data_IF_334977644826
#
_entry.id   IF_334977644826
#
_cell.length_a   1.000
_cell.length_b   1.000
_cell.length_c   1.000
_cell.angle_alpha   90.00
_cell.angle_beta   90.00
_cell.angle_gamma   90.00
#
_symmetry.space_group_name_H-M   'P 1'
#
loop_
_entity.id
_entity.type
_entity.pdbx_description
1 polymer ?
#
# COMPACT_ATOMS: atom_id res chain seq x y z
N UNK A 1 24.43 39.60 60.69
CA UNK A 1 25.33 38.32 59.90
C UNK A 1 24.28 37.11 59.57
N UNK A 2 23.88 37.62 58.01
CA UNK A 2 22.84 36.45 57.94
C UNK A 2 23.88 35.26 56.99
N UNK A 3 23.07 34.09 57.54
CA UNK A 3 24.12 32.68 57.20
C UNK A 3 23.06 32.03 56.91
N UNK A 4 22.58 32.14 54.99
CA UNK A 4 21.89 31.65 54.35
C UNK A 4 22.33 29.99 54.56
N UNK A 5 21.45 29.30 54.80
CA UNK A 5 21.42 28.21 54.87
C UNK A 5 20.48 27.41 53.16
N UNK A 6 21.22 27.46 52.12
CA UNK A 6 20.40 27.28 50.52
C UNK A 6 20.54 25.28 51.23
N UNK A 7 19.44 24.76 51.10
CA UNK A 7 18.98 23.36 51.15
C UNK A 7 18.81 23.09 49.86
N UNK A 8 19.93 22.30 49.29
CA UNK A 8 19.82 21.25 48.05
C UNK A 8 18.56 20.10 48.57
N UNK A 9 17.50 20.45 47.02
CA UNK A 9 16.54 19.47 46.80
C UNK A 9 17.07 18.81 45.93
N UNK A 10 17.74 17.51 46.38
CA UNK A 10 18.28 16.42 45.36
C UNK A 10 17.10 16.03 45.10
N UNK A 11 17.03 16.15 44.05
CA UNK A 11 15.82 15.06 43.28
C UNK A 11 16.40 13.81 43.20
N UNK A 12 15.64 13.07 43.94
CA UNK A 12 16.06 11.75 44.33
C UNK A 12 14.94 10.93 42.38
N UNK A 13 15.98 11.15 41.51
CA UNK A 13 15.31 9.94 40.53
C UNK A 13 15.59 8.70 41.12
N UNK A 14 14.20 8.25 41.24
CA UNK A 14 14.52 6.64 42.03
C UNK A 14 14.61 5.58 40.92
N UNK A 15 15.55 4.85 40.93
CA UNK A 15 15.69 4.03 40.47
C UNK A 15 14.88 2.95 40.30
N UNK A 16 14.37 2.52 39.23
CA UNK A 16 13.04 1.89 39.52
C UNK A 16 13.90 0.03 39.11
N UNK A 17 13.24 -0.21 40.43
CA UNK A 17 14.41 -1.51 40.57
C UNK A 17 13.70 -2.75 39.09
N UNK A 18 13.65 -2.81 37.73
CA UNK A 18 13.65 -3.26 36.70
C UNK A 18 13.30 -4.97 37.37
N UNK A 19 11.95 -5.18 37.66
CA UNK A 19 11.67 -6.80 37.56
C UNK A 19 11.64 -7.68 36.42
N UNK A 20 12.16 -9.02 36.41
CA UNK A 20 12.31 -9.85 35.29
C UNK A 20 10.61 -9.54 34.48
N UNK A 21 9.83 -9.87 35.21
CA UNK A 21 8.58 -9.25 34.51
C UNK A 21 8.63 -8.28 33.86
N UNK A 22 9.20 -6.86 34.16
CA UNK A 22 9.12 -5.71 33.77
C UNK A 22 10.00 -5.94 32.51
N UNK A 23 11.15 -6.95 32.24
CA UNK A 23 11.93 -6.64 31.16
C UNK A 23 11.27 -7.62 30.33
N UNK A 24 10.44 -8.97 30.24
CA UNK A 24 9.99 -9.57 29.93
C UNK A 24 8.54 -9.32 28.63
N UNK A 25 7.98 -7.83 29.71
CA UNK A 25 6.93 -7.28 29.08
C UNK A 25 7.75 -6.47 27.93
N UNK A 26 8.40 -5.52 28.51
CA UNK A 26 9.40 -4.75 26.96
C UNK A 26 9.91 -5.30 25.56
N UNK A 27 10.36 -6.50 25.95
CA UNK A 27 10.90 -7.58 25.57
C UNK A 27 9.80 -8.47 24.47
N UNK A 28 8.32 -8.31 24.88
CA UNK A 28 7.29 -8.60 24.63
C UNK A 28 6.54 -7.48 23.34
N UNK A 29 6.21 -6.46 24.21
CA UNK A 29 5.64 -5.30 23.43
C UNK A 29 6.48 -4.26 22.56
N UNK A 30 7.49 -4.11 23.10
CA UNK A 30 8.22 -3.34 22.10
C UNK A 30 8.23 -3.80 20.76
N UNK A 31 8.89 -4.86 20.19
CA UNK A 31 8.64 -5.20 18.91
C UNK A 31 7.05 -5.04 18.13
N UNK A 32 6.49 -5.44 18.97
CA UNK A 32 4.73 -5.58 18.36
C UNK A 32 4.39 -4.35 17.87
N UNK A 33 4.95 -3.36 19.02
CA UNK A 33 4.22 -1.70 18.94
C UNK A 33 5.00 -1.05 17.52
N UNK A 34 6.53 -1.41 18.03
CA UNK A 34 7.32 -1.07 16.39
C UNK A 34 6.77 -1.21 15.35
N UNK A 35 6.11 -2.41 15.20
CA UNK A 35 5.48 -3.11 14.03
C UNK A 35 4.21 -2.49 13.36
N UNK A 36 3.16 -2.20 14.85
CA UNK A 36 2.31 -1.93 14.50
C UNK A 36 2.44 -0.03 14.09
N UNK A 37 3.47 0.29 14.03
CA UNK A 37 3.77 1.52 13.85
C UNK A 37 3.95 2.15 12.21
N UNK A 38 4.06 0.60 11.72
CA UNK A 38 4.26 0.57 10.11
C UNK A 38 3.41 1.66 9.66
N UNK A 39 3.36 1.68 8.65
CA UNK A 39 2.39 2.63 7.36
C UNK A 39 1.95 1.32 7.06
N UNK A 40 0.20 1.97 7.21
CA UNK A 40 -0.65 1.01 6.70
C UNK A 40 -0.68 0.80 5.19
N UNK A 41 -0.51 -0.75 4.82
CA UNK A 41 -0.26 -1.44 3.67
C UNK A 41 0.62 -0.86 3.04
N UNK A 42 2.22 -0.82 3.57
CA UNK A 42 3.58 -0.77 3.26
C UNK A 42 4.27 -1.58 2.22
N UNK A 43 3.78 -2.70 2.48
CA UNK A 43 3.86 -3.67 1.34
C UNK A 43 3.04 -3.92 0.29
N UNK A 44 1.94 -3.02 -0.05
CA UNK A 44 1.14 -2.45 -0.99
C UNK A 44 1.75 -0.93 -1.68
N UNK A 45 2.54 -0.93 -1.54
CA UNK A 45 2.77 1.03 -2.32
C UNK A 45 2.79 0.87 -3.43
N UNK A 46 3.29 -0.52 -4.07
CA UNK A 46 3.09 -0.55 -5.89
C UNK A 46 1.44 -0.16 -6.16
N UNK A 47 0.74 -1.35 -5.68
CA UNK A 47 -0.83 -1.16 -6.01
C UNK A 47 -0.92 0.88 -5.82
N UNK A 48 -1.02 0.76 -4.11
CA UNK A 48 -1.33 2.27 -3.83
C UNK A 48 -1.17 3.59 -5.04
N UNK A 49 0.10 3.56 -5.32
CA UNK A 49 0.64 3.93 -6.41
C UNK A 49 -0.07 3.93 -7.94
N UNK A 50 -0.22 2.68 -8.24
CA UNK A 50 -0.92 2.44 -9.51
C UNK A 50 -2.21 3.40 -9.06
N UNK A 51 -2.96 3.19 -7.85
CA UNK A 51 -4.43 3.34 -7.70
C UNK A 51 -4.66 5.06 -7.53
N UNK A 52 -3.30 5.80 -7.81
CA UNK A 52 -2.88 7.34 -7.75
C UNK A 52 -3.28 7.58 -8.54
N UNK A 53 -2.23 6.92 -9.55
CA UNK A 53 -2.48 7.20 -10.89
C UNK A 53 -3.65 6.76 -11.77
N UNK A 54 -4.05 5.78 -11.65
CA UNK A 54 -5.68 6.00 -11.87
C UNK A 54 -6.31 6.59 -11.73
N UNK A 55 -6.78 6.91 -10.43
CA UNK A 55 -7.44 8.57 -9.82
C UNK A 55 -7.34 9.25 -11.12
N UNK A 56 -6.37 9.41 -10.98
CA UNK A 56 -5.66 10.73 -12.29
C UNK A 56 -6.08 10.87 -13.51
N UNK A 57 -6.19 9.68 -14.39
CA UNK A 57 -6.22 9.15 -15.38
C UNK A 57 -7.33 7.93 -15.82
N UNK A 58 -7.81 7.44 -15.04
CA UNK A 58 -9.04 6.65 -15.37
C UNK A 58 -10.22 7.29 -15.61
N UNK A 59 -10.86 7.64 -17.28
CA UNK A 59 -11.75 8.41 -16.98
C UNK A 59 -13.26 7.70 -16.58
N UNK A 60 -14.03 8.87 -16.44
CA UNK A 60 -15.54 7.86 -15.87
C UNK A 60 -15.87 7.01 -17.10
N UNK A 61 -16.63 5.93 -16.91
CA UNK A 61 -16.91 4.80 -17.43
C UNK A 61 -15.73 3.58 -17.87
N UNK A 62 -14.52 4.24 -17.43
CA UNK A 62 -13.16 3.09 -18.12
C UNK A 62 -13.57 1.91 -17.20
N UNK A 63 -13.11 0.57 -17.25
CA UNK A 63 -12.69 -0.25 -16.81
C UNK A 63 -11.36 -0.37 -16.19
N UNK A 64 -11.66 -0.98 -14.94
CA UNK A 64 -10.43 -1.14 -13.80
C UNK A 64 -10.76 -3.14 -13.80
N UNK A 65 -9.79 -3.73 -14.18
CA UNK A 65 -9.20 -4.85 -13.82
C UNK A 65 -8.05 -5.09 -12.90
N UNK A 66 -8.51 -5.80 -11.66
CA UNK A 66 -7.42 -5.64 -10.10
C UNK A 66 -7.63 -6.86 -9.70
N UNK A 67 -6.72 -7.99 -9.90
CA UNK A 67 -7.38 -9.05 -8.76
C UNK A 67 -6.82 -8.86 -7.68
N UNK A 68 -5.90 -8.35 -6.94
CA UNK A 68 -5.95 -8.04 -5.93
C UNK A 68 -6.68 -6.74 -5.08
N UNK A 69 -7.67 -6.28 -5.82
CA UNK A 69 -8.93 -4.93 -5.65
C UNK A 69 -7.95 -3.49 -4.82
N UNK A 70 -6.74 -3.79 -4.80
CA UNK A 70 -6.18 -2.67 -3.93
C UNK A 70 -5.84 -1.40 -5.25
N UNK A 71 -5.03 -1.40 -6.08
CA UNK A 71 -5.44 -0.50 -6.79
C UNK A 71 -6.41 -0.28 -7.08
N UNK A 72 -7.51 -0.50 -7.28
CA UNK A 72 -8.83 -0.42 -7.68
C UNK A 72 -9.58 0.49 -6.33
N UNK A 73 -9.15 0.39 -5.24
CA UNK A 73 -9.44 0.71 -3.98
C UNK A 73 -9.01 2.24 -3.41
N UNK A 74 -7.35 2.14 -3.59
CA UNK A 74 -6.80 3.48 -3.89
C UNK A 74 -7.33 4.30 -4.92
N UNK A 75 -7.66 4.25 -6.25
CA UNK A 75 -8.38 4.88 -7.07
C UNK A 75 -9.60 5.67 -6.85
N UNK A 76 -10.16 4.53 -5.47
CA UNK A 76 -12.02 5.76 -5.56
C UNK A 76 -12.50 4.74 -5.67
N UNK A 77 -12.38 3.78 -6.70
CA UNK A 77 -13.33 3.16 -7.77
C UNK A 77 -14.21 1.96 -7.40
N UNK A 78 -13.94 1.79 -6.21
CA UNK A 78 -14.91 0.70 -5.81
C UNK A 78 -16.24 1.47 -4.86
N UNK A 79 -17.03 0.54 -4.43
CA UNK A 79 -18.46 1.37 -4.00
C UNK A 79 -19.26 2.48 -4.96
N UNK A 80 -18.98 1.70 -6.26
CA UNK A 80 -19.89 2.14 -7.54
C UNK A 80 -20.87 2.00 -7.29
N UNK A 81 -21.61 0.52 -6.51
CA UNK A 81 -23.22 -0.02 -7.06
C UNK A 81 -23.70 1.09 -6.46
N UNK A 82 -24.84 1.02 -7.14
CA UNK A 82 -25.78 2.13 -7.58
C UNK A 82 -25.55 3.64 -7.76
N UNK A 83 -24.63 3.84 -8.44
CA UNK A 83 -24.48 5.18 -9.43
C UNK A 83 -25.34 4.65 -10.27
N UNK A 84 -26.39 5.27 -11.20
CA UNK A 84 -26.65 5.21 -12.43
C UNK A 84 -26.49 6.23 -13.17
N UNK A 85 -26.42 6.00 -14.42
CA UNK A 85 -25.97 7.54 -15.07
C UNK A 85 -24.15 7.86 -15.69
N UNK A 86 -23.49 6.94 -15.03
CA UNK A 86 -22.35 6.81 -15.68
C UNK A 86 -21.88 7.02 -17.05
N UNK A 87 -21.52 8.01 -17.52
CA UNK A 87 -20.88 7.77 -18.81
C UNK A 87 -20.11 7.25 -19.00
N UNK A 88 -20.15 6.33 -20.62
CA UNK A 88 -19.29 5.62 -20.86
C UNK A 88 -18.34 6.29 -21.76
N UNK A 89 -17.12 6.06 -21.55
CA UNK A 89 -15.96 6.51 -22.15
C UNK A 89 -15.92 6.55 -23.47
N UNK A 90 -15.91 7.11 -24.39
CA UNK A 90 -15.49 7.40 -25.97
C UNK A 90 -14.39 7.73 -26.32
N UNK A 91 -13.52 6.35 -26.80
CA UNK A 91 -12.90 5.29 -27.08
C UNK A 91 -13.03 4.49 -25.72
N UNK A 92 -13.73 3.19 -25.20
CA UNK A 92 -13.83 2.84 -23.88
C UNK A 92 -12.15 2.21 -23.92
N UNK A 93 -11.47 2.26 -22.75
CA UNK A 93 -10.36 1.50 -22.15
C UNK A 93 -10.81 0.38 -20.99
N UNK A 94 -9.83 -0.81 -20.92
CA UNK A 94 -9.72 -1.42 -19.95
C UNK A 94 -8.50 -1.16 -19.53
N UNK A 95 -8.21 -0.61 -18.08
CA UNK A 95 -6.58 -0.89 -17.05
C UNK A 95 -6.82 -2.20 -16.37
N UNK A 96 -5.56 -2.90 -16.84
CA UNK A 96 -5.41 -4.09 -15.89
C UNK A 96 -4.41 -3.84 -15.34
N UNK A 97 -4.29 -4.60 -13.77
CA UNK A 97 -2.98 -4.25 -12.97
C UNK A 97 -2.68 -5.61 -13.00
N UNK A 98 -0.84 -5.38 -13.05
CA UNK A 98 -0.13 -6.57 -13.22
C UNK A 98 1.31 -6.63 -12.03
N UNK A 99 0.75 -7.36 -11.36
CA UNK A 99 2.36 -7.62 -10.56
C UNK A 99 3.02 -8.58 -11.27
N UNK A 100 4.38 -8.07 -11.73
CA UNK A 100 5.49 -9.10 -11.33
C UNK A 100 6.36 -9.13 -10.48
N UNK A 101 5.84 -10.46 -9.66
CA UNK A 101 6.12 -10.82 -8.52
C UNK A 101 6.57 -12.15 -8.88
N UNK A 102 7.37 -12.66 -7.91
CA UNK A 102 8.31 -14.12 -7.76
C UNK A 102 7.25 -15.10 -7.19
N UNK A 103 6.49 -14.73 -7.04
CA UNK A 103 5.34 -15.31 -6.30
C UNK A 103 3.58 -15.60 -7.33
N UNK A 104 3.66 -16.72 -7.14
CA UNK A 104 2.36 -17.08 -7.90
C UNK A 104 1.22 -17.02 -7.52
N UNK A 105 -0.15 -16.39 -7.74
CA UNK A 105 -0.97 -16.47 -7.26
C UNK A 105 -2.06 -17.22 -7.58
N UNK A 106 -2.22 -18.51 -7.45
CA UNK A 106 -2.80 -19.41 -8.18
C UNK A 106 -4.51 -19.58 -8.19
N UNK A 107 -4.74 -18.81 -6.86
CA UNK A 107 -6.27 -18.80 -6.40
C UNK A 107 -6.85 -17.16 -7.31
N UNK A 108 -5.82 -16.60 -7.58
CA UNK A 108 -6.69 -15.24 -8.56
C UNK A 108 -6.24 -15.44 -9.53
N UNK A 109 -7.79 -14.78 -10.34
CA UNK A 109 -7.52 -14.82 -12.20
C UNK A 109 -6.64 -13.75 -12.17
N UNK A 110 -5.08 -13.30 -12.72
CA UNK A 110 -4.51 -12.75 -13.39
C UNK A 110 -4.56 -12.71 -14.49
N UNK A 111 -4.41 -11.74 -15.42
CA UNK A 111 -3.86 -12.01 -16.44
C UNK A 111 -2.63 -11.97 -16.92
N UNK A 112 -1.89 -12.28 -17.96
CA UNK A 112 -0.49 -12.90 -18.40
C UNK A 112 -0.52 -11.38 -19.34
N UNK A 113 0.88 -11.12 -18.92
CA UNK A 113 1.59 -9.80 -20.02
C UNK A 113 1.53 -10.25 -22.01
N UNK A 114 1.26 -11.31 -22.02
CA UNK A 114 1.80 -11.79 -23.51
C UNK A 114 0.22 -11.72 -24.01
N UNK A 115 -1.21 -11.92 -23.07
CA UNK A 115 -2.64 -12.05 -24.03
C UNK A 115 -2.47 -10.39 -23.73
N UNK A 116 -2.31 -9.51 -23.00
CA UNK A 116 -2.48 -8.14 -23.05
C UNK A 116 -1.85 -7.70 -24.17
N UNK A 117 -0.89 -7.97 -24.25
CA UNK A 117 0.13 -7.44 -25.35
C UNK A 117 -0.55 -7.55 -26.91
N UNK A 118 -0.94 -9.27 -26.54
CA UNK A 118 -1.74 -9.56 -28.34
C UNK A 118 -2.81 -8.75 -28.48
N UNK A 119 -3.92 -8.29 -27.24
CA UNK A 119 -5.00 -7.70 -27.41
C UNK A 119 -4.87 -6.22 -27.37
N UNK A 120 -3.32 -5.68 -27.86
CA UNK A 120 -2.79 -4.66 -28.54
C UNK A 120 -2.57 -3.22 -26.76
N UNK A 121 -2.91 -4.23 -25.81
CA UNK A 121 -2.55 -4.02 -24.54
C UNK A 121 -0.84 -2.65 -24.32
N UNK A 122 -0.89 -1.68 -23.52
CA UNK A 122 0.10 -0.87 -23.40
C UNK A 122 0.05 -0.66 -21.99
N UNK A 123 1.67 -0.62 -21.71
CA UNK A 123 1.98 -0.28 -20.40
C UNK A 123 2.07 1.35 -19.83
N UNK A 124 1.11 1.51 -19.40
CA UNK A 124 0.93 3.33 -19.29
C UNK A 124 1.62 3.32 -17.62
N UNK A 125 1.37 2.48 -17.21
CA UNK A 125 2.37 3.43 -15.77
C UNK A 125 3.44 1.99 -15.43
N UNK A 126 4.80 2.28 -14.51
CA UNK A 126 5.10 1.08 -14.16
C UNK A 126 5.88 1.80 -12.24
N UNK A 127 5.32 0.78 -11.40
CA UNK A 127 5.99 1.66 -10.00
C UNK A 127 7.13 -0.07 -9.63
N UNK A 128 7.81 0.88 -9.79
CA UNK A 128 9.59 -0.62 -9.25
C UNK A 128 9.03 -0.52 -7.90
N UNK A 129 8.94 -1.97 -7.16
CA UNK A 129 8.56 -2.45 -5.82
C UNK A 129 10.19 -3.10 -5.59
N UNK A 130 10.72 -2.11 -5.03
CA UNK A 130 12.14 -2.81 -4.10
C UNK A 130 11.96 -4.09 -2.96
N UNK A 131 12.19 -5.38 -3.27
CA UNK A 131 11.89 -6.07 -2.16
C UNK A 131 13.04 -6.59 -2.36
N UNK A 132 13.82 -7.47 -1.09
CA UNK A 132 14.91 -7.77 -1.02
C UNK A 132 15.06 -9.24 -1.86
N UNK A 133 15.98 -8.76 -3.12
CA UNK A 133 15.90 -10.17 -3.85
C UNK A 133 15.43 -10.03 -5.32
N UNK A 134 14.56 -9.37 -5.44
CA UNK A 134 13.90 -9.52 -6.71
C UNK A 134 13.40 -8.13 -7.02
N UNK A 135 13.41 -7.71 -8.74
CA UNK A 135 12.69 -7.19 -9.23
C UNK A 135 10.97 -6.75 -9.33
N UNK A 136 10.58 -6.39 -8.08
CA UNK A 136 8.98 -6.73 -8.35
C UNK A 136 8.78 -5.67 -8.85
N UNK A 137 7.71 -5.16 -9.78
CA UNK A 137 6.66 -4.55 -10.20
C UNK A 137 5.68 -4.35 -10.32
N UNK A 138 4.96 -3.11 -10.52
CA UNK A 138 3.39 -3.03 -10.28
C UNK A 138 2.83 -2.60 -11.85
N UNK A 139 2.48 -2.78 -12.71
CA UNK A 139 2.31 -1.85 -13.70
C UNK A 139 0.91 -1.95 -14.14
N UNK A 140 -0.24 -1.28 -14.53
CA UNK A 140 -1.12 -0.45 -15.42
C UNK A 140 -0.54 -0.80 -16.64
N UNK A 141 -1.79 -1.96 -17.57
CA UNK A 141 -1.84 -1.93 -18.76
C UNK A 141 -3.26 -0.89 -19.05
N UNK A 142 -3.16 -0.39 -19.94
CA UNK A 142 -4.29 0.07 -20.76
C UNK A 142 -4.69 -0.75 -22.49
N UNK A 143 -6.07 -1.13 -22.02
CA UNK A 143 -6.39 -2.33 -22.98
C UNK A 143 -7.58 -1.74 -23.73
N UNK A 144 -7.40 -1.31 -25.37
CA UNK A 144 -8.32 -0.56 -25.93
C UNK A 144 -9.35 -1.88 -26.01
N UNK A 145 -10.88 -1.21 -25.47
CA UNK A 145 -12.30 -2.07 -25.42
C UNK A 145 -12.86 -1.80 -26.64
N UNK A 146 -13.31 -3.03 -27.56
CA UNK A 146 -14.22 -3.08 -28.50
C UNK A 146 -15.58 -2.77 -28.29
#
# INVERSE_FOLDING_TARGET
MVVSFFRESSIRVGLVRFNQFSLLLILLFVPSVYKSMETLHYNREGFKQAGKWLASNCKEGDLVEDAFCWSHFYAGKVFLEGKSGLVVSDPRVKYVIVERSGNPHLRLQTQDEESLKAQKGKVVYDWPCRRKGANSTVLVYEVPER
#
